data_IF_919449637070
#
_entry.id   IF_919449637070
#
_cell.length_a   1.000
_cell.length_b   1.000
_cell.length_c   1.000
_cell.angle_alpha   90.00
_cell.angle_beta   90.00
_cell.angle_gamma   90.00
#
_symmetry.space_group_name_H-M   'P 1'
#
loop_
_entity.id
_entity.type
_entity.pdbx_description
1 polymer ?
#
# COMPACT_ATOMS: atom_id res chain seq x y z
N UNK A 1 13.64 -0.68 -25.23
CA UNK A 1 14.24 -0.68 -23.70
C UNK A 1 13.94 -0.25 -22.57
N UNK A 2 12.99 0.10 -22.35
CA UNK A 2 12.07 0.87 -21.50
C UNK A 2 11.35 -0.20 -20.07
N UNK A 3 11.21 -1.32 -20.89
CA UNK A 3 10.60 -2.21 -19.53
C UNK A 3 10.82 -3.01 -18.33
N UNK A 4 12.60 -3.15 -18.18
CA UNK A 4 13.32 -3.91 -17.35
C UNK A 4 13.16 -2.81 -15.96
N UNK A 5 13.46 -1.12 -16.33
CA UNK A 5 13.38 -0.60 -15.24
C UNK A 5 12.00 -0.03 -14.51
N UNK A 6 10.95 -0.47 -15.04
CA UNK A 6 9.64 -0.49 -14.36
C UNK A 6 9.62 -2.00 -13.28
N UNK A 7 9.66 -2.99 -14.08
CA UNK A 7 9.98 -4.11 -12.69
C UNK A 7 10.65 -3.66 -11.77
N UNK A 8 12.07 -3.42 -11.96
CA UNK A 8 12.91 -3.20 -10.51
C UNK A 8 12.48 -2.14 -10.06
N UNK A 9 11.62 -1.00 -10.22
CA UNK A 9 10.88 -0.33 -9.53
C UNK A 9 10.00 -0.98 -9.01
N UNK A 10 8.72 -1.65 -9.53
CA UNK A 10 7.81 -2.68 -8.51
C UNK A 10 8.51 -3.41 -7.52
N UNK A 11 9.95 -3.93 -7.72
CA UNK A 11 10.51 -4.68 -6.87
C UNK A 11 10.86 -4.15 -5.57
N UNK A 12 11.20 -2.50 -5.94
CA UNK A 12 12.21 -1.65 -4.82
C UNK A 12 11.12 -1.20 -4.19
N UNK A 13 9.68 -1.09 -4.90
CA UNK A 13 8.43 -0.59 -3.73
C UNK A 13 8.45 -1.28 -2.95
N UNK A 14 7.82 -2.46 -3.02
CA UNK A 14 7.92 -3.70 -2.39
C UNK A 14 8.66 -4.20 -1.41
N UNK A 15 10.36 -4.27 -1.57
CA UNK A 15 11.21 -4.48 -0.57
C UNK A 15 11.35 -2.85 0.16
N UNK A 16 11.06 -1.74 -0.17
CA UNK A 16 11.11 -0.81 0.99
C UNK A 16 10.30 -1.11 1.49
N UNK A 17 9.00 -1.01 1.66
CA UNK A 17 7.42 -1.82 1.88
C UNK A 17 8.05 -2.69 3.57
N UNK A 18 8.27 -3.61 3.02
CA UNK A 18 8.61 -4.66 3.92
C UNK A 18 9.46 -4.41 5.00
N UNK A 19 10.77 -3.86 4.30
CA UNK A 19 12.09 -2.86 5.26
C UNK A 19 11.30 -2.08 6.27
N UNK A 20 10.37 -0.92 5.97
CA UNK A 20 9.61 -0.55 6.95
C UNK A 20 8.79 -0.72 7.54
N UNK A 21 8.12 -1.65 7.35
CA UNK A 21 7.36 -2.80 8.20
C UNK A 21 8.01 -3.51 9.16
N UNK A 22 9.37 -4.21 9.14
CA UNK A 22 10.36 -4.75 10.17
C UNK A 22 10.56 -3.59 10.90
N UNK A 23 11.38 -2.66 10.21
CA UNK A 23 11.68 -1.60 11.23
C UNK A 23 10.61 -0.94 12.06
N UNK A 24 9.44 -0.53 11.64
CA UNK A 24 8.48 -0.20 12.77
C UNK A 24 8.27 -1.48 13.36
N UNK A 25 7.98 -2.22 13.01
CA UNK A 25 7.94 -3.46 14.20
C UNK A 25 8.71 -3.76 15.35
N UNK A 26 10.15 -3.78 14.65
CA UNK A 26 11.12 -3.62 15.99
C UNK A 26 11.21 -2.26 16.40
N UNK A 27 11.16 -1.29 15.96
CA UNK A 27 11.01 -0.34 16.96
C UNK A 27 10.02 -0.18 17.87
N UNK A 28 8.44 -0.61 17.57
CA UNK A 28 7.64 -0.98 18.86
C UNK A 28 8.03 -2.12 19.83
N UNK A 29 8.76 -3.19 19.33
CA UNK A 29 8.47 -4.39 20.25
C UNK A 29 10.40 -4.14 21.16
N UNK A 30 9.37 -4.71 22.31
CA UNK A 30 10.18 -4.91 23.80
C UNK A 30 11.66 -5.46 23.67
N UNK A 31 12.14 -6.13 22.18
CA UNK A 31 13.20 -6.94 22.13
C UNK A 31 13.75 -6.64 21.07
N UNK A 32 14.79 -6.31 20.65
CA UNK A 32 15.42 -6.22 19.18
C UNK A 32 16.67 -5.25 19.40
N UNK A 33 16.93 -4.61 18.33
CA UNK A 33 17.85 -4.11 18.30
C UNK A 33 17.36 -2.68 18.34
N UNK A 34 16.36 -2.15 18.23
CA UNK A 34 16.25 -0.87 18.16
C UNK A 34 15.39 -0.99 20.02
N UNK A 35 14.76 -1.84 20.54
CA UNK A 35 14.64 -1.69 21.57
C UNK A 35 14.95 -0.71 22.57
N UNK A 36 16.78 -0.49 22.77
CA UNK A 36 17.47 0.12 23.97
C UNK A 36 17.31 1.87 23.32
N UNK A 37 17.31 2.02 21.99
CA UNK A 37 17.26 3.44 21.68
C UNK A 37 16.17 4.31 21.41
N UNK A 38 14.38 3.01 21.29
CA UNK A 38 13.41 3.69 21.43
C UNK A 38 13.21 3.77 23.41
N UNK A 39 13.98 3.21 23.89
CA UNK A 39 13.50 2.77 25.76
C UNK A 39 13.72 4.61 25.85
N UNK A 40 15.16 4.72 25.58
CA UNK A 40 16.05 5.95 26.18
C UNK A 40 15.25 6.72 25.48
N UNK A 41 14.84 7.19 24.00
CA UNK A 41 14.40 8.27 23.79
C UNK A 41 12.60 8.33 24.40
N UNK A 42 12.04 7.25 25.11
CA UNK A 42 11.04 7.86 26.10
C UNK A 42 9.31 7.45 25.07
N UNK A 43 8.62 7.49 25.80
CA UNK A 43 7.49 7.50 25.35
C UNK A 43 6.81 7.78 24.59
N UNK A 44 6.98 9.15 23.53
CA UNK A 44 6.72 9.72 22.80
C UNK A 44 6.97 9.22 21.33
N UNK A 45 8.27 8.12 21.28
CA UNK A 45 8.69 8.16 20.34
C UNK A 45 8.20 6.45 20.11
N UNK A 46 8.15 5.62 21.32
CA UNK A 46 7.33 4.05 21.71
C UNK A 46 5.77 4.71 20.64
N UNK A 47 5.59 5.13 20.98
CA UNK A 47 4.14 6.07 20.87
C UNK A 47 3.93 5.80 19.35
N UNK A 48 4.81 6.46 18.87
CA UNK A 48 5.04 6.86 17.13
C UNK A 48 5.54 5.35 16.54
N UNK A 49 6.32 5.01 17.01
CA UNK A 49 6.90 3.66 16.72
C UNK A 49 5.75 2.32 16.78
N UNK A 50 4.77 2.35 17.93
CA UNK A 50 3.43 1.47 18.08
C UNK A 50 2.58 1.66 16.99
N UNK A 51 2.16 3.22 16.37
CA UNK A 51 1.07 3.43 15.70
C UNK A 51 1.69 3.37 14.09
N UNK A 52 3.15 3.58 14.07
CA UNK A 52 3.76 2.76 13.01
C UNK A 52 3.57 1.75 12.43
N UNK A 53 4.21 0.70 13.29
CA UNK A 53 3.93 -0.63 13.41
C UNK A 53 2.41 -0.84 12.72
N UNK A 54 1.55 -0.71 13.49
CA UNK A 54 0.44 -0.74 13.14
C UNK A 54 -0.12 -0.14 12.00
N UNK A 55 0.29 0.58 11.57
CA UNK A 55 0.22 0.87 10.29
C UNK A 55 0.71 0.07 8.97
N UNK A 56 2.02 -0.04 9.30
CA UNK A 56 2.78 -1.31 8.40
C UNK A 56 2.39 -2.55 7.97
N UNK A 57 1.72 -2.75 9.04
CA UNK A 57 1.37 -4.38 9.28
C UNK A 57 -0.22 -4.36 8.93
N UNK A 58 -1.03 -3.16 8.47
CA UNK A 58 -2.20 -3.12 7.96
C UNK A 58 -1.94 -3.36 6.52
N UNK A 59 -3.23 -4.69 6.01
CA UNK A 59 -3.36 -5.24 4.83
C UNK A 59 -3.53 -4.45 3.51
N UNK A 60 -4.01 -3.33 3.77
CA UNK A 60 -4.26 -1.71 2.83
C UNK A 60 -2.78 -1.73 2.12
N UNK A 61 -1.78 -1.86 3.59
CA UNK A 61 -0.59 -0.87 3.05
C UNK A 61 0.56 -2.25 1.64
N UNK A 62 0.38 -3.26 2.09
CA UNK A 62 0.87 -4.29 1.66
C UNK A 62 0.61 -4.45 0.19
N UNK A 63 -1.11 -4.88 0.27
CA UNK A 63 -1.92 -4.31 -0.75
C UNK A 63 -1.68 -3.22 -2.03
N UNK A 64 -1.13 -1.84 -1.52
CA UNK A 64 -0.72 -0.89 -2.40
C UNK A 64 0.44 -1.11 -2.68
N UNK A 65 1.63 -1.69 -1.72
CA UNK A 65 2.51 -1.78 -2.96
C UNK A 65 2.64 -2.81 -3.85
N UNK A 66 1.67 -3.65 -3.98
CA UNK A 66 1.36 -4.47 -5.19
C UNK A 66 0.46 -3.47 -6.77
N UNK A 67 -0.08 -2.71 -6.12
CA UNK A 67 -0.93 -1.94 -6.94
C UNK A 67 -0.42 -0.74 -7.36
N UNK A 68 0.77 -0.11 -6.98
CA UNK A 68 1.35 0.94 -7.42
C UNK A 68 2.68 -0.08 -8.13
N UNK A 69 3.12 -1.04 -8.03
CA UNK A 69 3.51 -2.09 -8.84
C UNK A 69 3.10 -2.31 -10.31
N UNK A 70 1.67 -2.63 -10.16
CA UNK A 70 0.97 -2.62 -11.28
C UNK A 70 0.92 -1.34 -12.22
N UNK A 71 0.62 -0.31 -11.47
CA UNK A 71 0.32 0.96 -12.27
C UNK A 71 1.89 1.04 -12.66
N UNK A 72 2.83 1.04 -12.19
CA UNK A 72 4.33 1.68 -12.31
C UNK A 72 4.46 1.07 -14.14
N UNK A 73 3.58 -0.22 -14.46
CA UNK A 73 4.54 -1.18 -15.86
C UNK A 73 2.65 -0.73 -16.58
N UNK A 74 1.84 -0.46 -16.26
CA UNK A 74 0.63 -0.12 -16.92
C UNK A 74 -0.20 -1.35 -17.94
N UNK A 75 0.54 -2.67 -18.32
CA UNK A 75 -0.05 -3.75 -18.65
C UNK A 75 -0.59 -4.57 -18.13
N UNK A 76 -1.51 -5.22 -17.92
CA UNK A 76 -2.28 -6.05 -17.17
C UNK A 76 -1.20 -7.50 -17.02
N UNK A 77 -0.36 -8.38 -17.78
CA UNK A 77 0.24 -9.23 -17.77
C UNK A 77 1.63 -8.80 -16.65
N UNK A 78 2.14 -7.54 -17.51
CA UNK A 78 3.39 -6.88 -16.86
C UNK A 78 2.98 -6.71 -15.31
N UNK A 79 1.51 -6.02 -15.12
CA UNK A 79 1.13 -5.60 -13.63
C UNK A 79 0.71 -7.06 -12.73
N UNK A 80 0.57 -7.88 -12.95
CA UNK A 80 0.29 -9.46 -12.13
C UNK A 80 1.80 -9.61 -12.11
N UNK A 81 2.93 -9.98 -13.09
CA UNK A 81 4.39 -10.04 -12.53
C UNK A 81 4.78 -9.25 -11.78
N UNK A 82 4.41 -7.43 -11.65
CA UNK A 82 4.89 -6.44 -10.88
C UNK A 82 4.25 -6.73 -9.23
N UNK A 83 3.55 -7.30 -9.68
CA UNK A 83 2.65 -7.13 -8.22
C UNK A 83 2.73 -8.41 -7.13
N UNK A 84 3.11 -9.62 -8.07
CA UNK A 84 3.99 -10.58 -7.58
C UNK A 84 5.50 -10.72 -6.79
N UNK A 85 5.92 -10.00 -7.84
CA UNK A 85 7.55 -9.84 -7.87
C UNK A 85 7.50 -8.56 -6.30
N UNK A 86 6.27 -8.04 -6.21
CA UNK A 86 6.52 -6.54 -5.03
C UNK A 86 6.33 -7.63 -3.93
N UNK A 87 5.43 -8.34 -3.61
CA UNK A 87 4.64 -9.40 -2.73
C UNK A 87 6.00 -9.75 -1.93
N UNK A 88 6.38 -10.48 -3.13
CA UNK A 88 7.57 -11.61 -2.44
C UNK A 88 8.82 -10.48 -1.86
N UNK A 89 9.21 -9.80 -2.83
CA UNK A 89 10.12 -9.08 -2.43
C UNK A 89 9.99 -8.37 -1.11
N UNK A 90 8.75 -7.41 -0.69
CA UNK A 90 8.52 -7.29 0.11
C UNK A 90 8.55 -7.84 1.32
N UNK A 91 8.06 -9.53 1.06
CA UNK A 91 8.43 -10.41 2.60
C UNK A 91 9.69 -10.62 2.41
N UNK A 92 10.21 -11.14 1.69
CA UNK A 92 11.92 -11.25 1.96
C UNK A 92 12.16 -10.22 2.35
N UNK A 93 12.57 -8.99 1.95
CA UNK A 93 12.79 -7.92 2.88
C UNK A 93 12.47 -8.01 4.62
N UNK A 94 11.07 -7.72 4.68
CA UNK A 94 10.52 -7.61 6.02
C UNK A 94 11.58 -9.22 7.05
N UNK A 95 11.19 -10.36 6.45
CA UNK A 95 11.78 -11.17 7.31
C UNK A 95 13.07 -11.03 7.21
N UNK A 96 13.81 -11.01 6.11
CA UNK A 96 15.49 -10.58 6.03
C UNK A 96 15.96 -9.59 7.03
N UNK A 97 15.03 -8.19 7.41
CA UNK A 97 15.30 -7.30 7.90
C UNK A 97 14.88 -7.60 9.30
N UNK A 98 13.84 -8.83 9.70
CA UNK A 98 13.45 -9.29 10.71
C UNK A 98 14.91 -9.72 11.54
N UNK A 99 15.15 -10.96 10.58
CA UNK A 99 16.64 -12.15 10.87
C UNK A 99 17.78 -10.81 11.92
N UNK A 100 17.67 -9.97 10.58
CA UNK A 100 18.80 -8.93 11.52
C UNK A 100 18.59 -8.31 13.01
N UNK A 101 17.37 -7.02 12.64
CA UNK A 101 16.53 -6.56 13.72
C UNK A 101 17.01 -7.47 15.34
N UNK A 102 15.88 -8.97 14.87
CA UNK A 102 15.58 -9.79 15.92
C UNK A 102 16.67 -10.86 16.11
N UNK A 103 18.22 -10.57 15.93
CA UNK A 103 18.98 -11.62 15.60
C UNK A 103 18.36 -13.08 15.64
N UNK A 104 17.16 -13.53 15.03
CA UNK A 104 16.55 -14.59 14.75
C UNK A 104 17.32 -15.19 13.00
N UNK A 105 17.88 -16.48 13.29
CA UNK A 105 18.69 -16.92 11.79
C UNK A 105 17.29 -17.16 10.93
N UNK A 106 17.34 -16.89 9.75
CA UNK A 106 16.83 -16.85 8.39
C UNK A 106 16.16 -18.22 8.39
N UNK A 107 16.88 -19.48 8.34
CA UNK A 107 16.13 -20.37 8.34
C UNK A 107 15.21 -20.24 9.14
N UNK A 108 15.27 -20.25 10.11
CA UNK A 108 13.82 -20.52 11.54
C UNK A 108 12.68 -19.75 10.84
N UNK A 109 12.70 -18.90 9.64
CA UNK A 109 11.48 -18.12 9.52
C UNK A 109 10.87 -18.74 7.78
N UNK A 110 11.90 -19.50 7.96
CA UNK A 110 11.65 -20.48 5.91
C UNK A 110 10.57 -21.08 6.28
N UNK A 111 9.70 -21.95 7.16
CA UNK A 111 8.60 -22.03 6.96
C UNK A 111 7.29 -21.12 6.78
N UNK A 112 7.47 -20.28 7.34
CA UNK A 112 6.51 -19.22 7.61
C UNK A 112 6.68 -18.36 6.13
N UNK A 113 7.84 -18.21 5.81
CA UNK A 113 7.76 -17.52 4.41
C UNK A 113 7.17 -18.36 3.21
N UNK A 114 7.82 -19.63 3.02
CA UNK A 114 7.24 -20.47 2.25
C UNK A 114 5.35 -20.81 2.43
N UNK A 115 4.32 -20.51 3.37
CA UNK A 115 3.31 -21.21 3.35
C UNK A 115 2.78 -19.42 3.28
N UNK A 116 3.56 -18.62 3.60
CA UNK A 116 2.79 -17.07 3.03
C UNK A 116 3.19 -16.97 1.44
N UNK A 117 4.40 -17.25 0.84
CA UNK A 117 4.07 -16.84 -0.44
C UNK A 117 3.01 -17.41 -1.61
N UNK A 118 2.41 -18.13 -1.23
CA UNK A 118 1.39 -18.79 -1.97
C UNK A 118 0.01 -17.96 -2.21
N UNK A 119 -0.76 -17.43 -1.16
CA UNK A 119 -1.88 -15.99 -1.27
C UNK A 119 -1.02 -14.79 -1.43
N UNK A 120 0.22 -14.86 -1.70
CA UNK A 120 0.85 -13.82 -2.13
C UNK A 120 1.26 -13.59 -3.43
N UNK A 121 1.37 -14.48 -4.33
CA UNK A 121 1.14 -15.38 -5.46
C UNK A 121 0.01 -14.76 -6.13
N UNK A 122 -1.22 -15.12 -5.64
CA UNK A 122 -2.45 -14.69 -5.95
C UNK A 122 -2.43 -13.39 -5.79
N UNK A 123 -2.29 -13.15 -4.25
CA UNK A 123 -3.20 -11.60 -4.43
C UNK A 123 -2.17 -10.76 -5.06
N UNK A 124 -0.44 -10.65 -5.52
CA UNK A 124 0.19 -10.61 -6.26
C UNK A 124 -0.24 -10.30 -7.77
N UNK A 125 -0.89 -11.42 -7.94
CA UNK A 125 -1.58 -11.18 -9.61
C UNK A 125 -2.51 -10.35 -9.97
N UNK A 126 -3.91 -10.70 -8.86
CA UNK A 126 -5.06 -9.92 -8.91
C UNK A 126 -4.53 -8.45 -8.43
N UNK A 127 -4.05 -8.20 -7.39
CA UNK A 127 -3.84 -6.26 -7.27
C UNK A 127 -3.13 -5.91 -8.52
N UNK A 128 -2.17 -7.01 -8.66
CA UNK A 128 -1.23 -6.11 -10.08
C UNK A 128 -1.70 -5.72 -11.24
N UNK A 129 -2.94 -6.73 -11.58
CA UNK A 129 -3.72 -6.18 -12.23
C UNK A 129 -4.53 -5.37 -12.13
N UNK A 130 -4.85 -5.15 -10.94
CA UNK A 130 -5.94 -3.88 -10.74
C UNK A 130 -5.66 -2.54 -11.00
N UNK A 131 -3.50 -2.80 -10.12
CA UNK A 131 -2.78 -1.44 -10.38
C UNK A 131 -2.73 -1.15 -12.18
N UNK A 132 -2.61 -2.45 -13.02
CA UNK A 132 -2.39 -1.91 -14.39
C UNK A 132 -3.25 -1.23 -14.96
N UNK A 133 -4.95 -0.80 -14.32
CA UNK A 133 -5.91 -0.44 -15.05
C UNK A 133 -5.62 1.37 -14.43
N UNK A 134 -5.38 1.66 -13.12
CA UNK A 134 -5.03 2.91 -12.35
C UNK A 134 -4.66 3.89 -14.02
N UNK A 135 -5.59 4.89 -13.80
CA UNK A 135 -5.42 6.38 -14.92
C UNK A 135 -6.16 5.91 -15.95
N UNK A 136 -5.88 4.52 -16.31
CA UNK A 136 -7.55 4.07 -17.49
C UNK A 136 -8.72 5.14 -17.41
N UNK A 137 -9.14 5.22 -19.01
CA UNK A 137 -10.26 6.02 -18.92
C UNK A 137 -11.70 4.71 -18.18
N UNK A 138 -12.53 5.44 -17.69
CA UNK A 138 -13.94 4.90 -17.44
C UNK A 138 -13.65 4.15 -15.79
N UNK A 139 -15.00 2.79 -15.43
CA UNK A 139 -15.30 2.72 -14.32
C UNK A 139 -14.16 1.72 -13.85
N UNK A 140 -13.66 1.12 -14.78
CA UNK A 140 -12.58 -0.01 -14.34
C UNK A 140 -11.18 0.79 -13.67
N UNK A 141 -10.79 1.98 -14.55
CA UNK A 141 -9.41 3.00 -13.57
C UNK A 141 -10.26 3.55 -12.63
N UNK A 142 -11.21 4.07 -12.29
CA UNK A 142 -11.59 4.60 -11.27
C UNK A 142 -11.96 3.60 -10.00
N UNK A 143 -12.36 2.33 -10.37
CA UNK A 143 -12.10 1.32 -9.20
C UNK A 143 -11.18 1.04 -8.70
N UNK A 144 -10.09 0.77 -9.92
CA UNK A 144 -8.99 0.65 -9.38
C UNK A 144 -7.71 1.99 -8.44
N UNK A 145 -8.31 2.77 -8.90
CA UNK A 145 -7.72 3.86 -7.66
C UNK A 145 -8.62 3.75 -6.68
N UNK A 146 -9.74 3.59 -6.34
CA UNK A 146 -10.81 3.38 -5.20
C UNK A 146 -10.40 2.39 -4.11
N UNK A 147 -9.22 0.81 -4.77
CA UNK A 147 -9.11 -0.03 -4.16
C UNK A 147 -8.38 0.02 -2.49
N UNK A 148 -7.13 0.78 -2.90
CA UNK A 148 -6.68 0.99 -1.80
C UNK A 148 -6.91 2.14 -0.27
N UNK A 149 -7.68 3.20 -0.90
CA UNK A 149 -8.03 4.13 0.21
C UNK A 149 -9.42 3.49 0.11
N UNK A 150 -10.32 3.06 0.10
CA UNK A 150 -11.33 1.68 0.55
C UNK A 150 -10.58 0.95 1.37
N UNK A 151 -9.86 0.21 0.82
CA UNK A 151 -9.58 -0.54 1.97
C UNK A 151 -8.92 -0.42 3.28
N UNK A 152 -8.22 0.33 3.16
CA UNK A 152 -7.73 1.41 3.97
C UNK A 152 -8.99 2.05 5.40
N UNK A 153 -9.53 2.56 4.23
CA UNK A 153 -11.12 3.40 4.94
C UNK A 153 -12.59 1.63 5.83
N UNK A 154 -12.26 0.67 5.22
CA UNK A 154 -12.66 -0.95 5.64
C UNK A 154 -11.65 -1.27 7.03
N UNK A 155 -10.68 -0.85 7.02
CA UNK A 155 -9.78 -1.58 7.52
C UNK A 155 -10.02 -0.54 9.11
N UNK A 156 -9.63 0.59 8.95
CA UNK A 156 -9.76 1.35 10.02
C UNK A 156 -11.67 1.71 10.56
N UNK A 157 -12.30 1.30 9.75
CA UNK A 157 -13.41 1.21 10.94
C UNK A 157 -13.32 -0.74 11.41
N UNK A 158 -12.92 -1.49 11.38
CA UNK A 158 -12.72 -2.71 11.71
C UNK A 158 -11.96 -2.80 12.86
N UNK A 159 -10.88 -1.59 12.81
CA UNK A 159 -10.23 -1.89 14.12
C UNK A 159 -10.76 -1.60 15.24
N UNK A 160 -10.42 -2.53 16.45
CA UNK A 160 -10.76 -2.51 17.75
C UNK A 160 -11.22 -1.14 18.37
N UNK A 161 -12.05 -0.33 18.88
CA UNK A 161 -12.22 0.55 19.63
C UNK A 161 -12.01 0.30 21.06
N UNK A 162 -10.80 0.54 21.54
CA UNK A 162 -10.07 0.45 23.02
C UNK A 162 -11.02 1.50 24.33
N UNK A 163 -10.75 0.33 25.43
CA UNK A 163 -11.51 1.75 26.23
C UNK A 163 -11.19 2.59 26.88
N UNK A 164 -11.42 3.84 26.74
CA UNK A 164 -11.47 5.42 27.29
C UNK A 164 -10.91 5.48 27.88
N UNK A 165 -9.77 6.47 28.16
CA UNK A 165 -8.78 6.23 28.82
C UNK A 165 -7.40 5.89 28.90
N UNK A 166 -7.02 4.66 28.10
CA UNK A 166 -5.28 3.86 27.95
C UNK A 166 -4.83 5.13 27.37
N UNK A 167 -3.44 4.96 27.65
CA UNK A 167 -2.03 5.73 26.72
C UNK A 167 -2.55 4.81 25.16
N UNK A 168 -2.92 3.90 25.12
CA UNK A 168 -2.79 2.63 24.48
C UNK A 168 -3.97 3.22 23.25
N UNK A 169 -5.04 3.45 23.44
CA UNK A 169 -5.87 3.62 23.09
C UNK A 169 -6.17 4.95 22.31
N UNK A 170 -5.77 6.16 23.12
CA UNK A 170 -5.15 7.45 22.59
C UNK A 170 -4.38 7.21 21.43
N UNK A 171 -3.43 6.61 21.77
CA UNK A 171 -2.94 7.06 20.26
C UNK A 171 -3.26 5.57 18.97
N UNK A 172 -3.93 5.04 19.16
CA UNK A 172 -4.71 4.28 18.16
C UNK A 172 -5.67 4.76 17.63
N UNK A 173 -6.55 6.07 18.56
CA UNK A 173 -7.43 6.75 17.19
C UNK A 173 -6.49 8.17 16.93
N UNK A 174 -5.36 8.40 16.91
CA UNK A 174 -4.97 9.14 15.95
C UNK A 174 -4.71 8.62 15.04
N UNK A 175 -4.09 7.39 14.99
CA UNK A 175 -3.81 6.62 13.61
C UNK A 175 -4.80 5.93 12.81
N UNK A 176 -5.91 6.04 13.84
CA UNK A 176 -7.40 5.79 12.92
C UNK A 176 -7.45 7.17 12.57
N UNK A 177 -7.61 8.56 13.25
CA UNK A 177 -7.79 9.67 12.60
C UNK A 177 -6.61 9.99 11.12
N UNK A 178 -6.04 9.43 11.11
CA UNK A 178 -4.70 9.81 9.76
C UNK A 178 -4.86 8.91 9.09
N UNK A 179 -5.48 7.02 9.46
CA UNK A 179 -6.23 6.94 8.21
C UNK A 179 -7.33 7.16 7.48
N UNK A 180 -8.09 7.42 8.24
CA UNK A 180 -9.27 8.15 7.77
C UNK A 180 -8.99 9.30 7.00
N UNK A 181 -8.11 10.47 7.37
CA UNK A 181 -8.15 11.18 6.56
C UNK A 181 -7.46 10.95 5.53
N UNK A 182 -6.04 10.22 5.28
CA UNK A 182 -5.30 9.72 4.04
C UNK A 182 -6.41 8.88 3.30
N UNK A 183 -7.08 7.99 3.68
CA UNK A 183 -8.10 7.98 2.81
C UNK A 183 -9.30 8.57 1.87
N UNK A 184 -9.53 9.61 2.43
CA UNK A 184 -10.33 10.41 2.55
C UNK A 184 -9.57 11.31 1.19
N UNK A 185 -8.66 11.95 1.24
CA UNK A 185 -8.01 12.83 0.52
C UNK A 185 -7.40 11.86 -0.96
N UNK A 186 -7.61 10.89 -0.57
CA UNK A 186 -6.86 10.05 -1.77
C UNK A 186 -8.20 9.15 -2.72
N UNK A 187 -9.26 9.59 -1.68
CA UNK A 187 -10.36 9.21 -2.87
C UNK A 187 -10.89 10.37 -3.75
N UNK A 188 -10.61 11.36 -2.68
CA UNK A 188 -11.49 12.90 -3.31
C UNK A 188 -10.35 12.99 -4.76
N UNK A 189 -8.88 12.81 -4.46
CA UNK A 189 -7.93 13.32 -5.42
C UNK A 189 -8.13 12.20 -6.73
N UNK A 190 -8.61 10.88 -6.64
CA UNK A 190 -9.18 9.91 -7.45
C UNK A 190 -10.45 10.27 -8.44
N UNK A 191 -11.09 10.52 -7.61
CA UNK A 191 -12.19 10.85 -8.11
C UNK A 191 -12.35 12.36 -8.61
N UNK A 192 -11.55 14.04 -8.21
CA UNK A 192 -11.46 14.36 -8.94
C UNK A 192 -10.39 14.25 -10.41
N UNK A 193 -9.79 13.37 -10.48
CA UNK A 193 -8.94 13.02 -11.40
C UNK A 193 -9.43 12.08 -12.51
N UNK A 194 -10.54 11.38 -12.32
CA UNK A 194 -11.46 11.03 -13.04
C UNK A 194 -12.57 11.99 -13.61
N UNK A 195 -12.88 12.67 -12.94
CA UNK A 195 -13.91 14.29 -13.23
C UNK A 195 -13.53 15.06 -14.51
N UNK A 196 -12.34 15.04 -13.70
CA UNK A 196 -10.96 16.05 -15.30
C UNK A 196 -10.95 15.41 -16.70
N UNK A 197 -10.84 13.51 -16.33
CA UNK A 197 -10.52 13.21 -17.28
C UNK A 197 -11.82 12.93 -17.87
N UNK A 198 -13.04 12.51 -17.54
CA UNK A 198 -14.22 12.51 -18.51
C UNK A 198 -14.90 14.08 -18.95
N UNK A 199 -14.41 15.33 -18.40
CA UNK A 199 -14.69 16.64 -19.05
C UNK A 199 -13.98 16.82 -20.59
N UNK A 200 -12.52 16.55 -20.11
CA UNK A 200 -11.69 16.22 -21.43
C UNK A 200 -12.32 15.64 -22.45
N UNK A 201 -13.01 14.74 -22.38
CA UNK A 201 -13.08 14.04 -23.15
C UNK A 201 -15.09 14.27 -24.15
N UNK A 202 -15.56 15.13 -23.27
CA UNK A 202 -17.03 15.53 -23.98
C UNK A 202 -16.18 16.30 -25.35
N UNK A 203 -16.51 15.73 -26.49
CA UNK A 203 -16.44 16.02 -27.75
C UNK A 203 -16.92 17.57 -27.86
N UNK A 204 -15.91 18.53 -28.01
CA UNK A 204 -16.11 19.71 -28.22
C UNK A 204 -17.13 19.79 -29.81
N UNK A 205 -18.29 20.63 -29.77
CA UNK A 205 -19.34 21.36 -30.82
C UNK A 205 -20.04 19.62 -31.67
N UNK A 206 -21.57 20.24 -32.25
CA UNK A 206 -22.14 19.27 -32.63
C UNK A 206 -21.64 19.96 -34.57
N UNK A 207 -21.29 19.61 -34.94
CA UNK A 207 -21.12 19.82 -36.95
C UNK A 207 -22.19 20.70 -36.80
N UNK A 208 -22.42 21.51 -37.14
CA UNK A 208 -23.14 22.31 -37.59
C UNK A 208 -23.38 21.45 -39.00
N UNK A 209 -24.54 21.55 -39.29
CA UNK A 209 -24.99 21.21 -40.75
C UNK A 209 -24.22 22.00 -41.94
N UNK A 210 -23.72 21.58 -43.02
CA UNK A 210 -23.16 22.24 -44.24
C UNK A 210 -23.93 23.04 -44.94
N UNK A 211 -25.36 23.33 -44.77
CA UNK A 211 -26.15 24.07 -45.67
C UNK A 211 -26.82 25.36 -45.18
N UNK A 212 -26.24 26.02 -44.00
CA UNK A 212 -26.54 27.43 -43.44
C UNK A 212 -26.23 28.83 -44.39
N UNK A 213 -25.98 28.06 -45.30
CA UNK A 213 -25.21 29.69 -46.25
C UNK A 213 -26.08 29.55 -47.65
N UNK A 214 -27.83 30.24 -47.23
CA UNK A 214 -28.29 30.69 -48.12
C UNK A 214 -28.93 32.00 -47.49
#
# INVERSE_FOLDING_TARGET
MKRPRKITAGLAVGAGVGVAASVANAAAAPSGLLAGMVAEAGRPLLQVASAAAVVADAGWVWAGAAVAAGWLVGTRAAGAAAGVLALVAATAAYYGMDSLLYRVPLGALWRELRLGWAPMVFFGVVLGTVGSRIGRPGLAGLLAGLMVPVGAAVEAALLPRYPDGSDAGAALEWVRLLIWAAAGLASYVVLVAAAVFRWRRKPGRPKLPPDSCI
#
